data_IF_184286691936
#
_entry.id   IF_184286691936
#
_cell.length_a   1.000
_cell.length_b   1.000
_cell.length_c   1.000
_cell.angle_alpha   90.00
_cell.angle_beta   90.00
_cell.angle_gamma   90.00
#
_symmetry.space_group_name_H-M   'P 1'
#
loop_
_entity.id
_entity.type
_entity.pdbx_description
1 polymer ?
#
# COMPACT_ATOMS: atom_id res chain seq x y z
N UNK A 1 -27.14 9.87 -7.64
CA UNK A 1 -25.81 9.07 -7.21
C UNK A 1 -25.09 9.14 -6.00
N UNK A 2 -25.46 8.93 -4.67
CA UNK A 2 -24.91 8.91 -3.83
C UNK A 2 -23.20 8.76 -3.83
N UNK A 3 -22.35 9.74 -3.93
CA UNK A 3 -20.73 9.14 -3.61
C UNK A 3 -20.25 8.19 -2.51
N UNK A 4 -20.07 7.29 -3.31
CA UNK A 4 -19.68 6.84 -2.10
C UNK A 4 -19.06 7.30 -0.70
N UNK A 5 -18.37 7.17 0.45
CA UNK A 5 -17.94 8.19 1.83
C UNK A 5 -16.71 7.77 1.53
N UNK A 6 -15.91 7.04 1.47
CA UNK A 6 -14.25 6.66 1.19
C UNK A 6 -14.02 7.29 0.07
N UNK A 7 -14.85 7.64 -1.12
CA UNK A 7 -14.44 8.41 -2.53
C UNK A 7 -14.40 10.29 -2.02
N UNK A 8 -15.40 10.53 -1.41
CA UNK A 8 -15.28 11.76 -1.18
C UNK A 8 -13.86 12.42 -0.25
N UNK A 9 -13.99 11.24 1.12
CA UNK A 9 -12.89 11.57 1.85
C UNK A 9 -11.21 11.60 0.92
N UNK A 10 -10.77 10.65 0.09
CA UNK A 10 -9.95 10.59 -1.05
C UNK A 10 -9.89 11.63 -2.23
N UNK A 11 -10.83 12.37 -2.35
CA UNK A 11 -11.41 13.83 -3.26
C UNK A 11 -10.92 15.04 -2.30
N UNK A 12 -11.18 14.67 -1.11
CA UNK A 12 -10.89 16.01 0.18
C UNK A 12 -9.53 15.92 -0.15
N UNK A 13 -8.46 15.08 0.49
CA UNK A 13 -7.52 14.33 0.66
C UNK A 13 -6.37 15.18 -0.44
N UNK A 14 -6.80 14.49 -1.75
CA UNK A 14 -6.33 15.21 -3.08
C UNK A 14 -6.12 16.61 -3.26
N UNK A 15 -7.16 17.03 -2.81
CA UNK A 15 -7.85 18.73 -2.76
C UNK A 15 -7.05 19.31 -1.49
N UNK A 16 -6.63 18.54 -0.94
CA UNK A 16 -5.56 19.53 0.53
C UNK A 16 -6.68 20.09 1.24
N UNK A 17 -8.22 19.46 1.03
CA UNK A 17 -9.40 20.21 2.08
C UNK A 17 -8.94 19.63 3.32
N UNK A 18 -8.54 18.37 3.52
CA UNK A 18 -8.82 17.43 4.46
C UNK A 18 -7.12 17.48 5.39
N UNK A 19 -7.44 18.10 7.01
CA UNK A 19 -6.74 18.13 7.37
C UNK A 19 -5.50 17.44 7.38
N UNK A 20 -4.59 16.50 7.04
CA UNK A 20 -3.21 15.75 6.95
C UNK A 20 -1.97 16.61 7.26
N UNK A 21 -1.41 16.84 8.19
CA UNK A 21 -0.26 17.86 8.00
C UNK A 21 0.81 16.50 7.46
N UNK A 22 1.18 15.91 7.54
CA UNK A 22 1.94 14.72 6.82
C UNK A 22 1.09 13.87 6.28
N UNK A 23 1.01 13.47 5.31
CA UNK A 23 0.98 12.29 3.98
C UNK A 23 2.03 11.87 3.25
N UNK A 24 2.28 10.83 3.32
CA UNK A 24 3.24 9.56 2.88
C UNK A 24 2.48 8.74 1.96
N UNK A 25 3.20 9.02 0.66
CA UNK A 25 3.11 8.46 -0.51
C UNK A 25 4.12 6.98 -0.74
N UNK A 26 3.64 6.01 -0.71
CA UNK A 26 4.81 4.14 -0.67
C UNK A 26 4.54 4.20 -2.62
N UNK A 27 5.69 4.09 -2.78
CA UNK A 27 5.57 4.01 -4.51
C UNK A 27 6.51 2.14 -4.83
N UNK A 28 6.51 1.74 -5.99
CA UNK A 28 7.81 1.06 -5.74
C UNK A 28 8.29 1.14 -7.34
N UNK A 29 9.20 0.18 -8.06
CA UNK A 29 9.54 0.35 -9.19
C UNK A 29 8.23 -0.27 -10.31
N UNK A 30 7.53 -1.26 -9.80
CA UNK A 30 6.87 -1.44 -10.96
C UNK A 30 5.28 -0.11 -11.04
N UNK A 31 5.23 0.82 -9.52
CA UNK A 31 4.62 1.73 -10.32
C UNK A 31 4.91 3.50 -9.17
N UNK A 32 5.68 3.97 -9.59
CA UNK A 32 6.31 5.23 -9.44
C UNK A 32 4.78 6.39 -9.00
N UNK A 33 5.12 7.17 -7.98
CA UNK A 33 4.31 8.33 -7.52
C UNK A 33 3.94 9.66 -8.20
N UNK A 34 5.15 9.48 -9.59
CA UNK A 34 5.04 10.90 -10.34
C UNK A 34 3.44 10.88 -10.65
N UNK A 35 2.82 10.01 -11.47
CA UNK A 35 1.78 10.65 -11.71
C UNK A 35 0.74 10.89 -10.28
N UNK A 36 0.58 10.15 -9.05
CA UNK A 36 -0.02 10.46 -7.88
C UNK A 36 0.59 11.99 -7.52
N UNK A 37 1.52 12.58 -7.46
CA UNK A 37 1.52 13.77 -7.00
C UNK A 37 1.78 14.62 -8.05
N UNK A 38 1.42 14.56 -9.19
CA UNK A 38 0.96 15.32 -10.43
C UNK A 38 -0.22 15.43 -10.01
N UNK A 39 -0.79 14.59 -9.43
CA UNK A 39 -2.32 14.44 -9.60
C UNK A 39 -3.07 15.64 -7.98
N UNK A 40 -1.99 15.44 -6.77
CA UNK A 40 -2.25 16.42 -5.95
C UNK A 40 -1.69 17.19 -6.41
N UNK A 41 -0.65 18.18 -6.94
CA UNK A 41 -0.96 19.40 -7.79
C UNK A 41 -1.73 19.69 -8.63
N UNK A 42 -2.14 18.91 -9.46
CA UNK A 42 -3.44 19.33 -9.93
C UNK A 42 -5.17 19.52 -9.35
N UNK A 43 -5.06 18.98 -8.40
CA UNK A 43 -6.43 19.13 -7.33
C UNK A 43 -5.71 20.44 -6.40
N UNK A 44 -4.52 21.09 -6.08
CA UNK A 44 -4.11 21.92 -5.07
C UNK A 44 -4.45 22.99 -5.81
N UNK A 45 -5.76 23.90 -5.36
CA UNK A 45 -5.66 25.43 -5.99
C UNK A 45 -4.94 26.35 -4.85
N UNK A 46 -3.73 25.94 -4.27
CA UNK A 46 -2.95 26.62 -3.69
C UNK A 46 -1.68 26.89 -4.57
N UNK A 47 -0.24 27.27 -3.51
CA UNK A 47 0.99 27.47 -3.82
C UNK A 47 1.60 25.48 -3.83
N UNK A 48 2.65 25.31 -4.94
CA UNK A 48 3.13 24.14 -4.72
C UNK A 48 4.66 24.37 -4.50
N UNK A 49 5.05 24.44 -3.51
CA UNK A 49 6.65 24.30 -2.66
C UNK A 49 7.22 22.67 -3.10
N UNK A 50 8.35 22.72 -4.28
CA UNK A 50 8.39 21.23 -4.28
C UNK A 50 9.95 21.41 -3.89
N UNK A 51 10.27 20.34 -3.26
CA UNK A 51 11.31 19.71 -2.60
C UNK A 51 12.50 18.75 -3.63
N UNK A 52 12.99 18.77 -4.06
CA UNK A 52 14.07 17.83 -5.06
C UNK A 52 14.95 17.31 -4.22
N UNK A 53 15.31 16.04 -4.26
CA UNK A 53 16.51 15.36 -4.14
C UNK A 53 16.66 14.06 -5.21
N UNK A 54 15.76 13.74 -6.09
CA UNK A 54 16.08 13.50 -7.41
C UNK A 54 15.53 13.50 -8.80
N UNK A 55 14.65 14.66 -8.44
CA UNK A 55 13.86 15.55 -9.55
C UNK A 55 15.04 16.70 -10.27
N UNK A 56 15.26 16.75 -11.17
CA UNK A 56 16.36 17.34 -12.31
C UNK A 56 16.23 18.39 -12.05
N UNK A 57 14.90 18.65 -13.27
CA UNK A 57 14.06 19.28 -13.82
C UNK A 57 12.85 20.06 -12.97
N UNK A 58 12.71 20.97 -12.81
CA UNK A 58 11.51 21.92 -12.20
C UNK A 58 10.00 21.47 -12.82
N UNK A 59 9.05 20.87 -12.42
CA UNK A 59 7.90 20.56 -12.72
C UNK A 59 6.95 21.81 -12.65
N UNK A 60 6.03 21.52 -14.30
CA UNK A 60 5.70 23.04 -14.71
C UNK A 60 4.51 23.44 -13.51
N UNK A 61 4.03 22.46 -12.52
CA UNK A 61 3.53 23.08 -12.08
C UNK A 61 3.45 23.46 -10.08
N UNK A 62 4.61 23.23 -10.17
CA UNK A 62 6.30 23.74 -8.81
C UNK A 62 6.05 25.41 -9.26
N UNK A 63 5.10 26.29 -7.98
CA UNK A 63 5.47 27.59 -7.78
C UNK A 63 6.80 27.99 -7.09
N UNK A 64 7.55 27.42 -6.30
CA UNK A 64 8.52 27.29 -5.90
C UNK A 64 9.31 25.57 -5.83
N UNK A 65 10.88 26.10 -6.10
CA UNK A 65 11.16 24.38 -6.22
C UNK A 65 13.28 25.13 -5.87
N UNK A 66 13.02 24.03 -5.01
CA UNK A 66 14.62 23.73 -4.44
C UNK A 66 15.44 22.53 -4.78
N UNK A 67 16.59 22.17 -5.14
CA UNK A 67 17.50 21.05 -5.00
C UNK A 67 18.16 21.10 -3.64
N UNK A 68 17.05 20.05 -2.99
CA UNK A 68 17.73 19.32 -1.51
C UNK A 68 18.83 18.32 -1.46
N UNK A 69 19.53 18.10 -2.67
CA UNK A 69 21.15 17.51 -2.81
C UNK A 69 22.04 17.44 -2.14
N UNK A 70 22.34 18.73 -1.61
CA UNK A 70 23.47 19.52 -0.89
C UNK A 70 22.66 20.42 0.02
N UNK A 71 21.19 20.75 0.30
CA UNK A 71 20.53 21.88 1.47
C UNK A 71 20.79 21.36 3.03
N UNK A 72 21.41 21.78 3.44
CA UNK A 72 21.04 21.76 4.68
C UNK A 72 20.05 21.81 5.19
N UNK A 73 19.37 20.49 6.48
CA UNK A 73 17.86 20.45 6.87
C UNK A 73 17.61 22.03 7.51
N UNK A 74 18.31 23.07 7.51
CA UNK A 74 18.18 23.91 8.40
C UNK A 74 17.44 25.48 6.77
N UNK A 75 18.24 24.72 6.10
CA UNK A 75 18.29 25.86 4.85
C UNK A 75 16.73 25.36 4.61
N UNK A 76 16.51 24.05 4.14
CA UNK A 76 15.13 23.74 3.54
C UNK A 76 14.27 24.29 4.21
N UNK A 77 14.48 24.43 5.92
CA UNK A 77 13.28 25.32 6.59
C UNK A 77 13.06 26.09 6.70
N UNK A 78 13.94 27.30 6.14
CA UNK A 78 13.97 28.52 5.74
C UNK A 78 13.42 28.68 4.42
N UNK A 79 13.70 28.09 3.17
CA UNK A 79 12.59 28.19 2.18
C UNK A 79 11.49 27.77 2.45
N UNK A 80 11.18 26.65 2.88
CA UNK A 80 9.28 25.95 2.92
C UNK A 80 8.69 27.31 3.55
N UNK A 81 9.27 27.82 4.94
CA UNK A 81 8.56 29.47 5.41
C UNK A 81 8.76 30.22 4.58
N UNK A 82 9.79 30.76 3.62
CA UNK A 82 9.83 32.06 3.00
C UNK A 82 8.95 31.83 2.09
N UNK A 83 8.78 30.03 1.30
CA UNK A 83 7.38 30.33 0.27
C UNK A 83 6.46 30.09 0.99
N UNK A 84 5.93 30.20 1.94
CA UNK A 84 4.70 30.01 2.72
C UNK A 84 4.34 31.57 3.30
N UNK A 85 5.68 32.55 3.91
CA UNK A 85 5.00 33.65 3.87
C UNK A 85 4.80 34.82 3.13
N UNK A 86 3.54 35.28 3.16
CA UNK A 86 2.97 36.34 2.23
C UNK A 86 1.82 35.84 1.00
N UNK A 87 1.12 35.24 1.75
CA UNK A 87 0.24 33.99 0.97
C UNK A 87 -0.95 33.88 1.76
N UNK A 88 -2.60 34.59 0.75
CA UNK A 88 -3.34 34.32 1.77
C UNK A 88 -3.93 32.70 2.88
N UNK A 89 -4.40 33.60 3.77
CA UNK A 89 -4.81 32.59 4.89
C UNK A 89 -6.31 31.62 4.64
N UNK A 90 -6.71 31.87 2.97
CA UNK A 90 -7.67 30.90 2.77
C UNK A 90 -7.01 29.40 1.96
N UNK A 91 -6.13 29.31 2.02
CA UNK A 91 -5.42 28.05 1.16
C UNK A 91 -4.29 27.97 1.39
N UNK A 92 -4.41 26.35 2.01
CA UNK A 92 -3.19 25.41 2.43
C UNK A 92 -2.19 25.83 0.85
N UNK A 93 -1.00 25.69 1.80
CA UNK A 93 0.51 25.76 0.32
C UNK A 93 0.73 23.96 0.69
N UNK A 94 0.98 23.44 -0.28
CA UNK A 94 0.85 21.89 -0.57
C UNK A 94 2.51 22.10 -0.53
N UNK A 95 3.41 21.01 0.36
CA UNK A 95 4.74 20.75 -0.41
C UNK A 95 4.98 19.27 -0.56
N UNK A 96 5.63 18.78 -1.83
CA UNK A 96 6.42 18.03 -2.24
C UNK A 96 7.31 17.95 -2.09
N UNK A 97 7.80 16.48 -1.75
CA UNK A 97 9.24 16.08 -1.28
C UNK A 97 9.06 14.69 -2.34
N UNK A 98 10.20 14.86 -3.17
CA UNK A 98 9.77 13.55 -4.36
C UNK A 98 10.71 12.22 -3.66
N UNK A 99 11.52 12.66 -3.25
CA UNK A 99 12.12 11.29 -2.20
C UNK A 99 12.27 11.63 -0.95
N UNK A 100 11.99 10.59 0.45
CA UNK A 100 12.69 10.50 1.63
C UNK A 100 13.36 9.87 1.75
N UNK A 101 14.15 9.21 0.76
CA UNK A 101 14.91 7.86 0.90
C UNK A 101 16.17 8.48 0.93
N UNK A 102 16.59 9.78 0.72
CA UNK A 102 17.57 10.26 0.85
C UNK A 102 18.28 11.24 2.12
N UNK A 103 17.41 10.61 2.85
CA UNK A 103 17.46 11.57 4.72
C UNK A 103 18.24 9.84 5.09
N UNK A 104 19.29 10.93 5.72
CA UNK A 104 19.90 9.71 6.82
C UNK A 104 19.24 8.99 7.73
N UNK A 105 19.54 7.75 8.27
CA UNK A 105 18.54 7.23 9.22
C UNK A 105 18.28 7.54 10.50
N UNK A 106 17.59 7.74 11.09
CA UNK A 106 17.38 8.60 12.57
C UNK A 106 16.73 10.09 12.51
N UNK A 107 16.91 10.31 11.12
CA UNK A 107 16.48 11.67 10.94
C UNK A 107 15.35 12.14 10.28
N UNK A 108 14.50 11.20 9.96
CA UNK A 108 13.22 10.98 8.84
C UNK A 108 11.81 11.88 10.03
N UNK A 109 12.08 11.43 11.50
CA UNK A 109 10.96 12.20 11.66
C UNK A 109 11.47 13.56 12.21
N UNK A 110 12.74 13.68 12.58
CA UNK A 110 12.69 15.78 13.11
C UNK A 110 12.87 15.78 11.50
N UNK A 111 13.11 15.86 10.96
CA UNK A 111 13.07 16.28 9.38
C UNK A 111 10.99 16.67 9.17
N UNK A 112 10.36 15.64 9.27
CA UNK A 112 8.96 15.81 9.08
C UNK A 112 8.75 16.76 10.11
N UNK A 113 8.90 16.94 11.22
CA UNK A 113 8.62 17.41 12.53
C UNK A 113 9.07 18.92 12.53
N UNK A 114 10.01 19.29 11.67
CA UNK A 114 10.45 20.66 11.37
C UNK A 114 10.03 21.74 10.37
N UNK A 115 9.38 21.08 9.38
CA UNK A 115 8.78 21.36 8.18
C UNK A 115 7.00 21.53 8.57
N UNK A 116 6.55 20.35 9.04
CA UNK A 116 4.72 20.91 10.19
C UNK A 116 4.77 21.99 10.04
N UNK A 117 4.14 22.29 9.88
CA UNK A 117 3.08 23.76 10.30
C UNK A 117 1.70 23.43 9.74
N UNK A 118 0.77 24.46 10.68
CA UNK A 118 -0.48 24.27 10.55
C UNK A 118 -1.29 25.35 8.50
N UNK A 119 -0.34 25.74 8.46
CA UNK A 119 -0.78 25.99 6.94
C UNK A 119 -0.22 25.55 5.87
N UNK A 120 0.57 24.06 5.97
CA UNK A 120 1.23 23.41 5.30
C UNK A 120 0.56 22.26 5.14
N UNK A 121 0.53 21.30 4.29
CA UNK A 121 0.31 19.76 3.74
C UNK A 121 1.38 19.42 3.21
N UNK A 122 2.02 18.26 3.78
CA UNK A 122 3.32 17.75 3.34
C UNK A 122 2.86 16.38 2.80
N UNK A 123 3.04 16.68 1.45
CA UNK A 123 2.84 14.98 0.60
C UNK A 123 4.39 14.83 0.05
N UNK A 124 4.76 13.32 0.68
CA UNK A 124 6.15 13.03 0.52
C UNK A 124 5.92 11.59 0.00
N UNK A 125 7.29 11.13 -0.89
CA UNK A 125 6.99 9.81 -1.20
C UNK A 125 8.15 9.10 -0.64
N UNK A 126 7.79 8.03 -0.91
CA UNK A 126 9.04 6.71 0.08
C UNK A 126 8.98 5.93 -1.00
N UNK A 127 10.36 5.21 -1.50
CA UNK A 127 10.40 4.09 -2.74
C UNK A 127 10.75 3.28 -1.66
N UNK A 128 9.81 1.84 -1.64
CA UNK A 128 10.28 0.71 -1.37
C UNK A 128 10.99 -0.09 -1.44
N UNK A 129 11.64 -0.03 -2.57
CA UNK A 129 12.31 -0.80 -3.35
C UNK A 129 13.58 -0.37 -2.98
N UNK A 130 13.93 0.92 -2.50
CA UNK A 130 15.38 1.64 -2.45
C UNK A 130 16.10 1.00 -1.08
N UNK A 131 17.03 0.13 -1.16
CA UNK A 131 17.35 -0.60 0.05
C UNK A 131 17.98 0.88 1.55
N UNK A 132 17.35 0.51 2.59
CA UNK A 132 17.70 1.57 3.77
C UNK A 132 18.95 0.98 4.56
N UNK A 133 19.79 1.84 4.83
CA UNK A 133 20.69 1.89 6.09
C UNK A 133 19.69 1.68 7.32
N UNK A 134 19.90 0.23 8.32
CA UNK A 134 19.42 0.30 9.46
C UNK A 134 20.47 0.53 10.52
N UNK A 135 20.12 1.46 11.38
CA UNK A 135 20.66 1.17 12.58
C UNK A 135 19.48 0.15 13.76
N UNK A 136 20.78 -0.35 14.34
CA UNK A 136 20.51 -1.68 15.42
C UNK A 136 19.75 -0.81 16.62
N UNK A 137 18.59 -1.00 17.06
CA UNK A 137 17.40 -0.20 17.92
C UNK A 137 16.96 0.97 17.71
N UNK A 138 16.65 0.93 16.20
CA UNK A 138 16.09 2.35 15.69
C UNK A 138 15.11 1.68 14.78
N UNK A 139 13.59 1.95 14.72
CA UNK A 139 12.55 1.60 13.73
C UNK A 139 12.91 1.54 11.89
N UNK A 140 12.46 0.96 11.37
CA UNK A 140 13.01 0.94 9.75
C UNK A 140 12.59 2.26 9.33
N UNK A 141 13.04 3.21 8.50
CA UNK A 141 12.38 4.48 8.11
C UNK A 141 11.40 4.11 7.80
N UNK A 142 11.34 3.63 7.02
CA UNK A 142 9.89 3.21 6.24
C UNK A 142 8.62 2.77 7.53
N UNK A 143 8.72 2.15 8.26
CA UNK A 143 8.18 2.09 9.87
C UNK A 143 7.65 3.32 10.26
N UNK A 144 8.73 4.20 10.64
CA UNK A 144 8.63 5.23 11.37
C UNK A 144 7.88 6.42 10.52
N UNK A 145 7.74 6.35 9.75
CA UNK A 145 7.04 7.42 8.88
C UNK A 145 5.67 7.06 8.37
N UNK A 146 5.38 5.44 8.07
CA UNK A 146 4.42 5.23 8.54
C UNK A 146 3.44 5.14 9.37
N UNK A 147 4.33 5.57 10.88
CA UNK A 147 3.80 5.51 11.83
C UNK A 147 3.66 6.99 12.58
N UNK A 148 4.19 8.03 11.80
CA UNK A 148 4.26 9.69 11.77
C UNK A 148 3.03 9.99 11.29
N UNK A 149 2.67 9.51 9.71
CA UNK A 149 1.91 9.82 8.90
C UNK A 149 -0.02 9.69 9.16
N UNK A 150 -0.20 10.55 9.26
CA UNK A 150 -1.89 10.82 9.20
C UNK A 150 -2.39 9.96 7.88
N UNK A 151 -2.14 10.09 6.84
CA UNK A 151 -2.59 9.73 5.67
C UNK A 151 -1.61 9.09 4.55
N UNK A 152 -1.64 7.67 4.48
CA UNK A 152 -0.91 6.81 3.54
C UNK A 152 -1.50 6.55 2.59
N UNK A 153 -0.55 7.03 1.09
CA UNK A 153 -1.22 6.46 -0.05
C UNK A 153 0.01 5.26 -0.34
N UNK A 154 -0.11 3.90 -0.73
CA UNK A 154 0.34 3.01 -1.32
C UNK A 154 -0.21 2.74 -3.19
N UNK A 155 0.63 3.05 -3.87
CA UNK A 155 0.54 3.26 -5.05
C UNK A 155 1.06 1.88 -6.20
N UNK A 156 0.26 1.16 -6.45
CA UNK A 156 0.09 -0.41 -7.10
C UNK A 156 -0.07 -0.10 -8.42
N UNK A 157 0.58 -0.83 -9.56
CA UNK A 157 0.33 -1.65 -11.10
C UNK A 157 -1.33 -1.75 -10.58
N UNK A 158 -2.10 -1.59 -11.88
CA UNK A 158 -3.25 -2.16 -12.04
C UNK A 158 -3.48 -3.35 -11.99
N UNK A 159 -2.80 -4.08 -12.82
CA UNK A 159 -2.79 -5.63 -13.20
C UNK A 159 -3.28 -6.38 -11.88
N UNK A 160 -4.16 -7.80 -12.07
CA UNK A 160 -3.66 -8.58 -10.94
C UNK A 160 -2.86 -9.97 -11.17
N UNK A 161 -1.59 -9.64 -10.87
CA UNK A 161 -0.72 -10.66 -11.20
C UNK A 161 -0.26 -11.29 -9.94
N UNK A 162 0.40 -12.31 -9.82
CA UNK A 162 0.89 -12.83 -8.18
C UNK A 162 1.76 -12.01 -7.45
N UNK A 163 1.57 -10.89 -6.59
CA UNK A 163 2.43 -9.95 -5.99
C UNK A 163 3.63 -10.94 -5.61
N UNK A 164 4.06 -12.14 -5.23
CA UNK A 164 5.13 -12.89 -5.16
C UNK A 164 5.89 -12.84 -6.54
N UNK A 165 5.74 -13.51 -7.65
CA UNK A 165 6.03 -13.74 -8.75
C UNK A 165 6.57 -12.04 -9.16
N UNK A 166 5.92 -11.22 -8.51
CA UNK A 166 6.17 -9.87 -9.47
C UNK A 166 6.99 -9.02 -8.33
N UNK A 167 7.07 -9.10 -7.01
CA UNK A 167 8.31 -9.12 -6.26
C UNK A 167 9.25 -9.74 -6.33
N UNK A 168 9.09 -11.13 -6.62
CA UNK A 168 10.86 -11.78 -7.23
C UNK A 168 11.11 -11.35 -8.58
N UNK A 169 10.42 -10.82 -9.66
CA UNK A 169 10.68 -10.37 -10.92
C UNK A 169 11.79 -9.22 -10.51
N UNK A 170 10.97 -8.10 -9.87
CA UNK A 170 11.43 -6.83 -9.09
C UNK A 170 12.76 -7.19 -8.48
N UNK A 171 12.73 -7.54 -7.69
CA UNK A 171 14.15 -7.72 -6.94
C UNK A 171 15.33 -8.46 -7.60
N UNK A 172 14.89 -9.06 -9.08
CA UNK A 172 16.19 -9.67 -9.67
C UNK A 172 16.08 -8.51 -11.29
N UNK A 173 15.57 -7.35 -10.81
CA UNK A 173 15.56 -6.68 -12.02
C UNK A 173 15.36 -6.73 -13.14
N UNK A 174 14.38 -7.59 -13.06
CA UNK A 174 13.24 -8.37 -14.29
C UNK A 174 11.97 -7.60 -14.41
N UNK A 175 12.43 -6.76 -15.62
CA UNK A 175 10.69 -6.16 -15.92
C UNK A 175 10.39 -6.67 -17.04
N UNK A 176 9.12 -7.25 -16.90
CA UNK A 176 8.76 -7.99 -18.06
C UNK A 176 8.41 -6.74 -19.17
N UNK A 177 8.58 -7.27 -20.25
CA UNK A 177 8.22 -6.25 -21.29
C UNK A 177 6.94 -5.80 -21.77
N UNK A 178 5.84 -6.64 -21.46
CA UNK A 178 4.73 -6.88 -21.59
C UNK A 178 3.25 -6.84 -20.41
N UNK A 179 3.96 -6.15 -19.39
CA UNK A 179 3.22 -5.80 -18.38
C UNK A 179 2.55 -4.46 -18.10
N UNK A 180 1.37 -3.75 -17.80
CA UNK A 180 1.39 -2.56 -18.16
C UNK A 180 1.86 -1.78 -16.83
N UNK A 181 3.16 -1.69 -16.57
CA UNK A 181 3.62 -0.86 -15.17
C UNK A 181 3.94 0.17 -15.39
N UNK A 182 3.90 1.04 -14.42
CA UNK A 182 4.25 2.83 -14.42
C UNK A 182 3.19 3.33 -15.20
N UNK A 183 1.93 2.93 -15.77
CA UNK A 183 0.69 3.57 -16.14
C UNK A 183 0.23 4.78 -15.09
N UNK A 184 -0.56 5.78 -16.43
CA UNK A 184 -1.25 6.29 -15.78
C UNK A 184 -2.79 6.42 -15.09
N UNK A 185 -3.33 5.29 -15.38
CA UNK A 185 -3.52 4.56 -14.39
C UNK A 185 -3.41 3.63 -13.82
N UNK A 186 -3.85 3.40 -12.09
CA UNK A 186 -3.11 2.45 -11.49
C UNK A 186 -4.00 2.42 -10.11
N UNK A 187 -3.78 1.06 -9.19
CA UNK A 187 -4.36 0.83 -8.13
C UNK A 187 -3.63 1.81 -7.06
N UNK A 188 -4.61 2.41 -6.03
CA UNK A 188 -4.53 3.14 -5.03
C UNK A 188 -4.97 2.26 -3.54
N UNK A 189 -4.24 2.06 -2.78
CA UNK A 189 -4.09 1.60 -1.17
C UNK A 189 -4.25 2.77 -0.41
N UNK A 190 -5.41 3.69 -0.01
CA UNK A 190 -5.67 5.04 1.06
C UNK A 190 -5.71 4.32 2.13
N UNK A 191 -4.37 4.44 3.49
CA UNK A 191 -4.89 4.16 4.39
C UNK A 191 -4.98 5.76 5.45
N UNK A 192 -6.39 5.83 5.74
CA UNK A 192 -6.60 7.28 7.01
C UNK A 192 -6.83 7.06 8.07
N UNK A 193 -5.94 7.74 9.22
CA UNK A 193 -6.07 7.61 10.63
C UNK A 193 -6.94 8.36 11.02
N UNK A 194 -8.12 7.98 11.77
CA UNK A 194 -8.96 9.33 12.60
C UNK A 194 -8.83 9.75 13.29
N UNK A 195 -9.25 10.57 14.05
CA UNK A 195 -8.46 11.52 15.28
C UNK A 195 -8.75 10.38 16.62
N UNK A 196 -9.53 9.29 16.24
CA UNK A 196 -10.00 8.02 17.39
C UNK A 196 -8.69 7.18 17.34
N UNK A 197 -7.41 7.48 16.36
CA UNK A 197 -6.36 6.75 16.59
C UNK A 197 -6.68 5.10 15.29
N UNK A 198 -7.94 5.29 14.96
CA UNK A 198 -8.54 3.99 13.84
C UNK A 198 -8.37 4.94 12.99
N UNK A 199 -7.90 3.03 12.37
CA UNK A 199 -7.54 3.24 10.86
C UNK A 199 -8.02 2.61 10.18
N UNK A 200 -8.24 3.43 8.71
CA UNK A 200 -9.37 2.84 7.57
C UNK A 200 -8.74 2.43 6.27
N UNK A 201 -8.62 1.99 5.75
CA UNK A 201 -7.78 1.60 4.60
C UNK A 201 -8.81 0.90 3.59
N UNK A 202 -8.57 1.89 2.11
CA UNK A 202 -10.08 1.72 1.37
C UNK A 202 -8.98 1.53 -0.13
N UNK A 203 -9.17 0.92 -0.80
CA UNK A 203 -8.55 0.21 -2.48
C UNK A 203 -9.14 1.22 -3.54
N UNK A 204 -8.66 2.04 -4.84
CA UNK A 204 -8.88 2.99 -5.45
C UNK A 204 -8.36 2.17 -6.92
N UNK A 205 -9.10 2.60 -8.03
CA UNK A 205 -8.62 2.87 -9.00
C UNK A 205 -8.54 4.07 -9.53
N UNK A 206 -7.72 5.02 -10.03
CA UNK A 206 -7.33 5.88 -10.26
C UNK A 206 -6.58 6.40 -11.80
N UNK A 207 -7.16 7.21 -12.53
CA UNK A 207 -6.29 8.05 -13.92
C UNK A 207 -6.42 8.65 -13.98
N UNK A 208 -5.07 9.33 -13.88
CA UNK A 208 -4.28 10.66 -13.69
C UNK A 208 -4.74 11.49 -15.22
N UNK A 209 -4.89 10.87 -16.30
CA UNK A 209 -5.59 11.37 -17.81
C UNK A 209 -6.67 12.24 -17.68
N UNK A 210 -7.94 10.90 -16.99
CA UNK A 210 -9.17 11.78 -17.02
C UNK A 210 -9.67 12.09 -15.52
N UNK A 211 -8.73 12.29 -14.67
CA UNK A 211 -9.08 12.66 -13.29
C UNK A 211 -9.94 12.21 -12.41
N UNK A 212 -10.34 10.80 -12.79
CA UNK A 212 -10.90 10.23 -12.38
C UNK A 212 -10.64 9.14 -11.55
N UNK A 213 -11.73 9.03 -10.59
CA UNK A 213 -10.95 7.83 -9.16
C UNK A 213 -12.49 6.95 -9.08
N UNK A 214 -12.08 5.37 -8.88
CA UNK A 214 -13.13 4.38 -8.79
C UNK A 214 -12.78 3.80 -7.64
N UNK A 215 -13.84 3.32 -6.76
CA UNK A 215 -13.48 2.02 -5.60
C UNK A 215 -13.00 0.74 -6.44
N UNK A 216 -11.69 0.61 -6.07
CA UNK A 216 -11.11 -0.71 -6.38
C UNK A 216 -11.97 -1.91 -5.37
N UNK A 217 -12.75 -3.00 -6.11
CA UNK A 217 -13.49 -4.09 -5.38
C UNK A 217 -12.04 -5.49 -6.09
N UNK A 218 -11.85 -5.81 -5.49
CA UNK A 218 -11.08 -6.94 -5.41
C UNK A 218 -11.64 -8.66 -6.10
N UNK A 219 -11.15 -9.04 -7.54
CA UNK A 219 -12.35 -9.93 -8.03
C UNK A 219 -12.43 -11.12 -7.33
N UNK A 220 -11.70 -11.65 -5.95
CA UNK A 220 -12.02 -12.46 -5.11
C UNK A 220 -13.22 -12.29 -4.48
N UNK A 221 -13.54 -11.07 -4.42
CA UNK A 221 -14.77 -10.52 -3.71
C UNK A 221 -16.25 -10.81 -4.12
N UNK A 222 -16.12 -11.30 -6.32
CA UNK A 222 -16.81 -11.43 -6.87
C UNK A 222 -17.14 -12.74 -7.11
N UNK A 223 -15.90 -13.49 -7.30
CA UNK A 223 -16.16 -15.11 -7.04
C UNK A 223 -16.87 -15.89 -5.99
N UNK A 224 -16.11 -15.07 -4.80
CA UNK A 224 -16.95 -15.87 -3.31
C UNK A 224 -18.49 -15.29 -3.52
N UNK A 225 -18.79 -14.30 -3.69
CA UNK A 225 -20.34 -13.66 -4.19
C UNK A 225 -20.82 -14.78 -4.81
N UNK A 226 -20.50 -15.07 -6.25
CA UNK A 226 -21.11 -15.63 -7.40
C UNK A 226 -21.25 -17.27 -6.64
N UNK A 227 -20.20 -17.89 -6.03
CA UNK A 227 -20.19 -19.04 -5.41
C UNK A 227 -21.10 -19.53 -3.87
N UNK A 228 -21.27 -17.82 -3.22
CA UNK A 228 -22.32 -18.05 -2.24
C UNK A 228 -23.59 -17.85 -3.00
N UNK A 229 -23.75 -17.37 -3.90
CA UNK A 229 -25.33 -17.33 -4.58
C UNK A 229 -25.28 -18.53 -5.33
N UNK A 230 -24.66 -18.87 -5.66
CA UNK A 230 -24.68 -20.03 -6.37
C UNK A 230 -25.01 -21.76 -5.05
N UNK A 231 -24.41 -21.47 -4.48
CA UNK A 231 -24.76 -22.55 -3.52
C UNK A 231 -25.80 -22.73 -2.73
N UNK A 232 -26.49 -21.23 -2.90
CA UNK A 232 -27.69 -20.91 -1.93
C UNK A 232 -28.62 -21.53 -2.71
N UNK A 233 -29.08 -21.87 -3.69
CA UNK A 233 -30.17 -22.57 -4.54
C UNK A 233 -29.95 -24.15 -4.83
N UNK A 234 -28.52 -24.72 -4.38
CA UNK A 234 -28.37 -26.17 -4.58
C UNK A 234 -28.99 -27.37 -3.53
N UNK A 235 -29.26 -26.46 -2.18
CA UNK A 235 -29.36 -27.62 -1.47
C UNK A 235 -30.68 -26.81 -0.93
N UNK A 236 -31.09 -27.40 0.16
CA UNK A 236 -32.70 -27.28 1.45
C UNK A 236 -31.94 -27.07 2.38
N UNK A 237 -30.56 -27.11 2.65
CA UNK A 237 -29.57 -26.95 3.63
C UNK A 237 -28.47 -25.80 3.46
N UNK A 238 -28.79 -24.37 4.58
CA UNK A 238 -27.94 -23.69 4.12
C UNK A 238 -25.93 -23.87 4.10
N UNK A 239 -25.57 -23.96 3.11
CA UNK A 239 -24.12 -24.49 3.19
C UNK A 239 -23.39 -23.24 3.10
N UNK A 240 -23.68 -22.07 3.27
CA UNK A 240 -22.73 -21.24 3.43
C UNK A 240 -22.56 -20.93 5.07
N UNK A 241 -21.34 -20.31 5.15
CA UNK A 241 -20.54 -20.11 6.50
C UNK A 241 -21.73 -18.84 7.46
N UNK A 242 -22.11 -18.16 8.27
CA UNK A 242 -22.42 -17.78 8.58
C UNK A 242 -21.39 -16.34 9.15
N UNK A 243 -21.25 -15.65 9.23
CA UNK A 243 -20.55 -14.55 9.91
C UNK A 243 -20.13 -14.43 11.06
N UNK A 244 -21.01 -14.98 12.26
CA UNK A 244 -20.27 -15.42 13.25
C UNK A 244 -19.37 -16.95 13.05
N UNK A 245 -19.29 -17.76 12.39
CA UNK A 245 -18.77 -19.20 12.00
C UNK A 245 -17.57 -18.38 11.32
N UNK A 246 -17.40 -17.79 10.65
CA UNK A 246 -16.01 -17.42 9.93
C UNK A 246 -15.46 -16.59 10.81
N UNK A 247 -16.43 -15.57 11.18
CA UNK A 247 -14.93 -14.92 12.66
C UNK A 247 -14.71 -15.61 13.93
N UNK A 248 -15.31 -17.20 14.29
CA UNK A 248 -14.72 -18.12 15.11
C UNK A 248 -13.68 -18.77 14.55
N UNK A 249 -13.90 -19.12 13.07
CA UNK A 249 -12.61 -19.75 12.50
C UNK A 249 -11.65 -19.34 12.19
N UNK A 250 -10.90 -17.83 11.70
CA UNK A 250 -10.24 -16.42 12.10
C UNK A 250 -9.55 -16.38 13.41
N UNK A 251 -10.22 -16.57 14.65
CA UNK A 251 -9.88 -16.74 16.31
C UNK A 251 -9.20 -17.75 16.44
N UNK A 252 -9.55 -19.24 15.79
CA UNK A 252 -8.83 -20.30 15.99
C UNK A 252 -7.53 -20.20 15.86
N UNK A 253 -6.18 -20.06 17.09
CA UNK A 253 -5.27 -20.53 16.76
C UNK A 253 -4.60 -21.73 17.22
N UNK A 254 -4.25 -22.24 15.76
CA UNK A 254 -3.87 -23.63 15.82
C UNK A 254 -2.36 -23.82 15.83
N UNK A 255 -1.61 -24.44 17.34
CA UNK A 255 -0.72 -24.87 18.01
C UNK A 255 0.23 -25.24 17.05
N UNK A 256 1.23 -23.97 16.84
CA UNK A 256 2.19 -24.28 15.47
C UNK A 256 2.84 -26.10 15.73
N UNK A 257 2.23 -26.61 15.23
CA UNK A 257 3.13 -28.01 15.16
C UNK A 257 4.26 -28.39 14.13
N UNK A 258 5.39 -28.80 15.24
CA UNK A 258 6.83 -28.62 14.34
C UNK A 258 6.63 -30.36 13.18
N UNK A 259 5.70 -30.62 12.95
CA UNK A 259 5.61 -31.91 12.20
C UNK A 259 5.94 -31.68 10.65
N UNK A 260 5.89 -30.41 10.07
CA UNK A 260 6.45 -29.99 8.61
C UNK A 260 7.76 -30.13 8.35
N UNK A 261 8.64 -29.67 9.53
CA UNK A 261 10.12 -29.07 9.38
C UNK A 261 10.62 -30.50 8.87
N UNK A 262 10.87 -31.59 9.39
CA UNK A 262 11.38 -33.04 9.27
C UNK A 262 10.72 -33.38 8.21
N UNK A 263 9.08 -33.75 8.16
CA UNK A 263 9.08 -34.88 7.35
C UNK A 263 7.92 -34.07 5.96
N UNK A 264 8.00 -33.01 6.08
CA UNK A 264 7.03 -32.08 5.24
C UNK A 264 7.16 -32.06 4.62
N UNK A 265 8.49 -31.45 3.92
CA UNK A 265 9.90 -30.91 2.97
C UNK A 265 9.65 -31.82 1.45
N UNK A 266 8.93 -32.69 1.47
CA UNK A 266 8.32 -33.24 0.38
C UNK A 266 6.65 -33.54 0.06
N UNK A 267 5.96 -32.77 -0.61
CA UNK A 267 4.60 -32.35 -0.56
C UNK A 267 4.04 -33.91 -0.49
N UNK A 268 2.78 -33.64 0.40
CA UNK A 268 1.82 -34.83 0.85
C UNK A 268 1.55 -35.81 0.10
N UNK A 269 2.56 -36.34 -0.17
CA UNK A 269 1.89 -37.84 -0.77
C UNK A 269 2.30 -38.90 0.90
N UNK A 270 1.65 -39.10 1.28
CA UNK A 270 1.23 -40.60 2.20
C UNK A 270 1.56 -41.70 1.73
N UNK A 271 2.88 -42.08 2.01
CA UNK A 271 3.13 -43.25 1.50
C UNK A 271 2.70 -44.29 2.32
N UNK A 272 1.87 -45.10 2.16
CA UNK A 272 1.67 -46.71 3.19
C UNK A 272 2.42 -47.75 2.74
N UNK A 273 3.35 -47.69 4.60
CA UNK A 273 3.99 -48.98 4.48
C UNK A 273 3.52 -49.79 5.22
N UNK A 274 3.62 -51.27 4.51
CA UNK A 274 2.53 -52.49 5.25
C UNK A 274 3.34 -52.66 6.39
N UNK A 275 2.83 -52.55 7.45
CA UNK A 275 3.52 -53.08 8.51
C UNK A 275 3.50 -54.63 8.14
N UNK A 276 4.11 -55.13 9.28
CA UNK A 276 4.25 -56.66 9.59
C UNK A 276 3.39 -57.35 10.28
N UNK A 277 2.63 -56.39 11.18
CA UNK A 277 1.54 -56.79 11.88
C UNK A 277 0.15 -56.06 11.24
N UNK A 278 0.07 -55.87 10.36
CA UNK A 278 -1.36 -55.97 9.35
C UNK A 278 -1.71 -57.65 9.09
N UNK A 279 -3.12 -57.53 9.72
CA UNK A 279 -3.76 -58.65 9.72
C UNK A 279 -4.29 -58.67 8.59
N UNK A 280 -3.97 -59.34 7.35
CA UNK A 280 -4.30 -59.58 6.33
C UNK A 280 -5.17 -60.67 6.88
N UNK A 281 -5.94 -60.90 7.25
CA UNK A 281 -7.02 -61.51 7.57
C UNK A 281 -7.54 -62.46 6.26
N UNK A 282 -7.47 -63.51 5.86
CA UNK A 282 -8.18 -64.34 4.26
C UNK A 282 -8.99 -64.34 4.33
N UNK A 283 -10.36 -63.33 4.84
CA UNK A 283 -11.62 -63.51 4.95
C UNK A 283 -12.03 -61.98 4.65
N UNK A 284 -11.23 -60.98 3.96
CA UNK A 284 -12.06 -59.97 3.07
C UNK A 284 -12.30 -60.57 1.52
N UNK A 285 -13.47 -60.77 1.07
CA UNK A 285 -14.47 -61.49 0.15
C UNK A 285 -14.20 -60.31 -0.95
N UNK A 286 -13.45 -59.20 -1.10
CA UNK A 286 -13.89 -58.05 -1.95
C UNK A 286 -12.30 -58.08 -2.52
N UNK A 287 -11.07 -58.87 -2.27
CA UNK A 287 -9.58 -59.28 -3.10
C UNK A 287 -9.92 -60.59 -4.13
N UNK A 288 -10.90 -60.52 -5.31
CA UNK A 288 -10.41 -61.13 -5.74
C UNK A 288 -8.85 -60.55 -7.35
N UNK A 289 -7.80 -60.64 -7.02
CA UNK A 289 -7.27 -60.50 -8.28
C UNK A 289 -6.97 -60.85 -9.61
N UNK A 290 -7.84 -60.19 -10.54
CA UNK A 290 -7.72 -59.73 -12.27
C UNK A 290 -8.11 -58.41 -11.94
#
# INVERSE_FOLDING_TARGET
MASHPSLVLLNRHLAIKENSPFTLIIDSLSQSACHLLREFAHRCNGLVVYLSYETTVKPSYATSFMDCSRAEQKEIQEFVHAASTGHSTLSKTLVIIDSLNYLDDGTHASFVSAIVQSSLSIVACYHSNVPSAHSSGYPLPLKLLSYVALSIFEVMPLEDGDPEEMAGKMSSFQFPTNRELNLEKFRLAFTNRRKSGKSSTNAFIVDTNLHTYEIYRPRKDEENQEDEELLKDLTTFNLTTSSKQKLAREQVELPFMEAQTELGKFGGAIVYEFEKDDDYDEEDPYEDPF
#
